data_IF_191971462134
#
_entry.id   IF_191971462134
#
_cell.length_a   1.000
_cell.length_b   1.000
_cell.length_c   1.000
_cell.angle_alpha   90.00
_cell.angle_beta   90.00
_cell.angle_gamma   90.00
#
_symmetry.space_group_name_H-M   'P 1'
#
loop_
_entity.id
_entity.type
_entity.pdbx_description
1 polymer ?
#
# COMPACT_ATOMS: atom_id res chain seq x y z
N UNK A 1 -14.11 9.96 0.07
CA UNK A 1 -15.54 8.69 0.33
C UNK A 1 -15.39 7.59 -0.58
N UNK A 2 -15.72 6.76 0.38
CA UNK A 2 -15.76 5.23 -0.10
C UNK A 2 -16.99 4.94 -1.22
N UNK A 3 -16.06 4.50 -1.80
CA UNK A 3 -17.25 4.16 -3.58
C UNK A 3 -18.10 3.47 -3.03
N UNK A 4 -19.22 3.22 -2.60
CA UNK A 4 -20.65 2.15 -2.33
C UNK A 4 -20.75 1.64 -3.67
N UNK A 5 -20.66 0.71 -3.55
CA UNK A 5 -20.84 -0.35 -4.47
C UNK A 5 -21.87 -1.78 -4.01
N UNK A 6 -22.21 -2.80 -5.15
CA UNK A 6 -23.54 -3.85 -4.91
C UNK A 6 -22.91 -4.83 -5.37
N UNK A 7 -22.75 -5.95 -4.85
CA UNK A 7 -22.75 -7.42 -5.31
C UNK A 7 -23.94 -8.41 -5.46
N UNK A 8 -23.88 -9.65 -6.49
CA UNK A 8 -25.45 -10.27 -6.23
C UNK A 8 -24.71 -11.73 -5.87
N UNK A 9 -25.61 -12.22 -4.60
CA UNK A 9 -25.85 -13.68 -4.47
C UNK A 9 -27.05 -14.15 -5.02
N UNK A 10 -26.65 -15.23 -5.82
CA UNK A 10 -27.52 -16.60 -5.95
C UNK A 10 -26.95 -17.71 -4.93
N UNK A 11 -28.18 -17.89 -4.86
CA UNK A 11 -28.70 -19.54 -3.46
C UNK A 11 -27.72 -20.33 -4.32
N UNK A 12 -27.57 -21.20 -3.71
CA UNK A 12 -26.28 -22.44 -3.56
C UNK A 12 -25.24 -22.10 -4.52
N UNK A 13 -24.16 -20.62 -4.93
CA UNK A 13 -23.42 -20.63 -5.86
C UNK A 13 -22.55 -20.10 -4.46
N UNK A 14 -20.83 -20.37 -5.31
CA UNK A 14 -20.12 -19.67 -3.80
C UNK A 14 -20.27 -18.25 -3.78
N UNK A 15 -19.22 -17.48 -2.46
CA UNK A 15 -19.49 -16.06 -2.38
C UNK A 15 -19.38 -15.26 -3.86
N UNK A 16 -20.03 -13.44 -3.74
CA UNK A 16 -20.17 -13.22 -4.94
C UNK A 16 -18.85 -12.70 -5.51
N UNK A 17 -18.65 -12.70 -6.45
CA UNK A 17 -16.84 -11.82 -6.41
C UNK A 17 -16.81 -10.43 -7.38
N UNK A 18 -18.14 -10.28 -8.29
CA UNK A 18 -18.21 -9.48 -9.09
C UNK A 18 -18.75 -8.05 -8.50
N UNK A 19 -18.10 -6.66 -8.70
CA UNK A 19 -18.37 -5.35 -7.76
C UNK A 19 -19.50 -4.31 -9.03
N UNK A 20 -20.65 -4.28 -8.64
CA UNK A 20 -21.84 -3.56 -9.78
C UNK A 20 -21.04 -1.72 -9.06
N UNK A 21 -21.37 -0.81 -9.71
CA UNK A 21 -21.29 0.41 -9.46
C UNK A 21 -22.55 0.81 -8.57
N UNK A 22 -23.38 0.62 -8.84
CA UNK A 22 -25.00 0.82 -8.71
C UNK A 22 -25.85 0.03 -8.62
N UNK A 23 -27.18 0.36 -7.93
CA UNK A 23 -28.39 -0.91 -7.55
C UNK A 23 -28.72 -1.13 -9.06
N UNK A 24 -29.11 -0.53 -9.79
CA UNK A 24 -29.72 -0.70 -10.80
C UNK A 24 -28.40 -2.08 -12.06
N UNK A 25 -27.65 -1.90 -12.32
CA UNK A 25 -27.16 -2.71 -12.66
C UNK A 25 -26.75 -3.90 -11.90
N UNK A 26 -26.71 -3.39 -10.81
CA UNK A 26 -26.57 -5.06 -9.70
C UNK A 26 -28.15 -5.67 -10.02
N UNK A 27 -29.41 -5.06 -9.82
CA UNK A 27 -30.46 -5.75 -10.24
C UNK A 27 -30.67 -6.25 -11.44
N UNK A 28 -30.06 -5.43 -12.36
CA UNK A 28 -30.36 -6.78 -14.04
C UNK A 28 -29.38 -7.46 -13.57
N UNK A 29 -28.51 -8.07 -13.31
CA UNK A 29 -27.27 -9.07 -13.19
C UNK A 29 -28.25 -9.78 -12.50
N UNK A 30 -29.02 -9.77 -11.01
CA UNK A 30 -29.65 -10.35 -10.60
C UNK A 30 -30.72 -11.33 -11.00
N UNK A 31 -31.59 -10.24 -12.02
CA UNK A 31 -32.63 -11.14 -12.67
C UNK A 31 -31.60 -11.52 -14.00
N UNK A 32 -31.21 -11.51 -14.34
CA UNK A 32 -30.39 -12.52 -15.26
C UNK A 32 -29.85 -13.96 -14.72
N UNK A 33 -29.24 -13.85 -13.47
CA UNK A 33 -29.00 -15.00 -12.85
C UNK A 33 -30.02 -15.66 -12.44
N UNK A 34 -31.04 -15.33 -11.83
CA UNK A 34 -32.54 -15.45 -11.70
C UNK A 34 -33.02 -16.83 -12.57
N UNK A 35 -32.92 -16.00 -13.87
CA UNK A 35 -33.41 -16.69 -14.99
C UNK A 35 -32.45 -17.69 -15.61
N UNK A 36 -31.35 -17.55 -15.41
CA UNK A 36 -29.91 -18.42 -16.28
C UNK A 36 -30.18 -19.75 -15.08
N UNK A 37 -29.95 -19.90 -13.67
CA UNK A 37 -29.84 -20.58 -12.72
C UNK A 37 -30.69 -21.36 -12.21
N UNK A 38 -31.89 -20.78 -12.61
CA UNK A 38 -33.59 -21.36 -12.31
C UNK A 38 -33.45 -21.00 -10.06
N UNK A 39 -32.49 -20.03 -9.66
CA UNK A 39 -32.42 -20.26 -8.08
C UNK A 39 -32.80 -18.54 -7.87
N UNK A 40 -32.98 -18.15 -6.34
CA UNK A 40 -33.44 -16.58 -5.63
C UNK A 40 -31.91 -16.70 -6.04
N UNK A 41 -31.71 -14.72 -6.73
CA UNK A 41 -31.09 -14.19 -6.07
C UNK A 41 -31.21 -12.84 -5.46
N UNK A 42 -30.36 -12.32 -4.58
CA UNK A 42 -30.01 -11.13 -3.72
C UNK A 42 -29.15 -10.26 -3.73
N UNK A 43 -29.52 -9.07 -4.43
CA UNK A 43 -28.94 -7.85 -4.86
C UNK A 43 -27.91 -7.52 -2.85
N UNK A 44 -27.06 -7.33 -3.00
CA UNK A 44 -26.21 -7.12 -1.62
C UNK A 44 -25.24 -5.41 -1.43
N UNK A 45 -25.88 -4.86 -0.94
CA UNK A 45 -25.17 -3.46 -0.90
C UNK A 45 -23.62 -3.02 0.43
N UNK A 46 -23.12 -2.72 -0.53
CA UNK A 46 -21.75 -2.60 0.92
C UNK A 46 -22.01 -1.67 2.06
N UNK A 47 -21.86 -2.33 3.41
CA UNK A 47 -22.41 -1.38 4.54
C UNK A 47 -21.00 -0.80 4.74
N UNK A 48 -20.31 -1.60 4.96
CA UNK A 48 -18.70 -0.89 5.31
C UNK A 48 -17.41 -2.08 5.09
N UNK A 49 -16.87 -0.95 5.04
CA UNK A 49 -15.51 -2.03 4.39
C UNK A 49 -14.23 -1.82 5.59
N UNK A 50 -13.88 -2.70 6.13
CA UNK A 50 -12.38 -2.78 7.16
C UNK A 50 -11.50 -3.07 6.53
N UNK A 51 -10.29 -2.26 6.57
CA UNK A 51 -8.96 -2.28 6.49
C UNK A 51 -8.32 -3.49 7.32
N UNK A 52 -7.47 -3.79 6.78
CA UNK A 52 -6.42 -4.68 7.78
C UNK A 52 -5.66 -3.68 8.86
N UNK A 53 -5.76 -4.43 10.26
CA UNK A 53 -4.73 -3.19 11.10
C UNK A 53 -3.62 -2.91 10.75
N UNK A 54 -2.88 -4.49 10.47
CA UNK A 54 -1.73 -4.34 9.64
C UNK A 54 -0.95 -3.49 8.84
N UNK A 55 -0.48 -2.46 9.07
CA UNK A 55 -0.18 -1.52 7.85
C UNK A 55 0.88 -2.01 6.61
N UNK A 56 1.32 -3.46 7.03
CA UNK A 56 2.05 -4.22 5.59
C UNK A 56 1.14 -4.88 5.29
N UNK A 57 0.11 -5.08 5.31
CA UNK A 57 -0.75 -5.69 4.32
C UNK A 57 -1.75 -4.64 3.47
N UNK A 58 -1.58 -2.81 3.96
CA UNK A 58 -2.55 -2.32 3.46
C UNK A 58 -1.52 -1.22 2.22
N UNK A 59 -0.24 -1.17 2.36
CA UNK A 59 0.34 -0.52 1.74
C UNK A 59 1.65 -1.68 0.92
N UNK A 60 1.35 -1.51 0.19
CA UNK A 60 1.92 -1.98 -1.40
C UNK A 60 2.43 -1.84 -2.17
N UNK A 61 1.96 -0.53 -2.52
CA UNK A 61 2.65 0.17 -3.56
C UNK A 61 2.54 1.88 -2.89
N UNK A 62 3.31 2.14 -3.92
CA UNK A 62 3.39 3.94 -3.70
C UNK A 62 1.77 4.61 -3.82
N UNK A 63 0.59 4.25 -4.25
CA UNK A 63 -0.18 4.80 -4.43
C UNK A 63 -0.99 4.25 -3.12
N UNK A 64 -1.07 3.05 -2.50
CA UNK A 64 -1.38 2.68 -1.25
C UNK A 64 -1.04 3.75 0.17
N UNK A 65 0.36 3.94 -0.24
CA UNK A 65 1.43 4.78 1.04
C UNK A 65 0.03 6.52 0.90
N UNK A 66 -0.16 6.58 -0.40
CA UNK A 66 -0.42 7.97 -0.88
C UNK A 66 -1.79 8.10 -0.27
N UNK A 67 -2.83 7.02 -0.14
CA UNK A 67 -4.16 7.24 0.17
C UNK A 67 -3.92 6.26 1.53
N UNK A 68 -2.86 5.88 2.52
CA UNK A 68 -2.69 5.88 3.33
C UNK A 68 -2.76 7.74 4.75
N UNK A 69 -1.57 7.91 3.85
CA UNK A 69 -1.35 9.36 4.21
C UNK A 69 -2.16 10.39 3.39
N UNK A 70 -3.48 10.02 3.00
CA UNK A 70 -4.38 11.79 2.39
C UNK A 70 -3.50 12.47 1.36
N UNK A 71 -2.73 11.75 0.69
CA UNK A 71 -2.03 13.02 -0.07
C UNK A 71 -2.04 12.37 -1.61
N UNK A 72 -1.91 13.22 -3.07
CA UNK A 72 -1.78 12.66 -3.98
C UNK A 72 -0.41 12.50 -4.43
N UNK A 73 -0.97 11.12 -5.25
CA UNK A 73 0.46 10.88 -6.10
C UNK A 73 0.78 11.73 -6.80
N UNK A 74 2.63 11.49 -6.92
CA UNK A 74 3.43 12.86 -7.31
C UNK A 74 3.00 12.27 -8.87
N UNK A 75 2.81 13.83 -9.89
CA UNK A 75 3.00 13.78 -11.42
C UNK A 75 4.39 13.55 -11.89
N UNK A 76 4.76 12.52 -12.36
CA UNK A 76 6.69 12.19 -12.74
C UNK A 76 7.02 13.21 -13.75
N UNK A 77 5.99 13.02 -14.56
CA UNK A 77 6.00 13.85 -16.05
C UNK A 77 6.31 15.30 -15.49
N UNK A 78 5.82 15.82 -14.57
CA UNK A 78 5.96 16.98 -14.51
C UNK A 78 6.89 17.20 -13.68
N UNK A 79 7.45 16.57 -12.67
CA UNK A 79 8.48 16.60 -11.63
C UNK A 79 10.09 16.06 -13.03
N UNK A 80 10.00 15.10 -13.87
CA UNK A 80 10.73 15.02 -15.01
C UNK A 80 11.34 16.38 -15.50
N UNK A 81 10.07 17.39 -16.07
CA UNK A 81 10.23 18.61 -16.75
C UNK A 81 10.97 19.47 -16.06
N UNK A 82 10.99 19.64 -14.63
CA UNK A 82 11.29 19.91 -13.32
C UNK A 82 12.56 20.35 -13.34
N UNK A 83 13.44 18.74 -14.17
CA UNK A 83 14.64 18.59 -14.26
C UNK A 83 15.01 17.30 -12.93
N UNK A 84 14.22 17.22 -12.47
CA UNK A 84 14.18 15.55 -11.61
C UNK A 84 14.84 14.57 -12.04
N UNK A 85 15.75 13.68 -11.73
CA UNK A 85 16.06 12.12 -12.07
C UNK A 85 15.13 11.18 -12.07
N UNK A 86 15.38 10.33 -12.54
CA UNK A 86 14.45 9.00 -12.10
C UNK A 86 14.69 8.59 -10.86
N UNK A 87 16.01 8.40 -10.23
CA UNK A 87 16.35 8.18 -9.21
C UNK A 87 16.00 9.29 -7.88
N UNK A 88 15.90 10.38 -8.24
CA UNK A 88 15.56 11.48 -7.36
C UNK A 88 14.01 11.08 -7.06
N UNK A 89 13.47 10.97 -8.00
CA UNK A 89 11.46 10.85 -7.85
C UNK A 89 11.42 8.93 -7.55
N UNK A 90 12.32 8.36 -7.56
CA UNK A 90 12.40 7.01 -6.82
C UNK A 90 12.33 7.54 -5.35
N UNK A 91 13.43 8.01 -4.79
CA UNK A 91 13.62 8.47 -3.78
C UNK A 91 12.63 8.96 -3.16
N UNK A 92 12.25 10.12 -3.50
CA UNK A 92 10.94 10.81 -3.06
C UNK A 92 9.54 9.79 -2.62
N UNK A 93 9.34 8.66 -3.92
CA UNK A 93 8.90 7.70 -3.71
C UNK A 93 8.91 7.08 -2.27
N UNK A 94 10.03 6.34 -2.18
CA UNK A 94 10.48 5.42 -1.03
C UNK A 94 10.06 6.04 0.51
N UNK A 95 10.30 7.43 0.49
CA UNK A 95 10.32 8.09 1.81
C UNK A 95 8.91 8.51 1.95
N UNK A 96 7.88 8.37 0.88
CA UNK A 96 6.28 8.40 1.32
C UNK A 96 5.90 7.05 1.82
N UNK A 97 6.31 5.91 1.28
CA UNK A 97 6.08 4.86 1.66
C UNK A 97 6.96 4.50 2.89
N UNK A 98 8.01 4.64 3.23
CA UNK A 98 8.75 4.44 4.42
C UNK A 98 7.53 5.37 5.44
N UNK A 99 7.58 6.66 5.23
CA UNK A 99 6.81 7.32 5.84
C UNK A 99 5.37 6.77 6.34
N UNK A 100 4.44 6.45 5.33
CA UNK A 100 3.21 5.33 5.74
C UNK A 100 3.26 4.79 6.27
N UNK A 101 4.36 3.70 6.18
CA UNK A 101 4.43 1.97 6.76
C UNK A 101 4.92 2.12 8.39
N UNK A 102 5.36 3.59 8.55
CA UNK A 102 5.63 3.82 9.97
C UNK A 102 4.54 4.64 11.08
N UNK A 103 3.41 5.17 10.34
CA UNK A 103 2.24 5.16 10.80
C UNK A 103 2.37 6.56 11.74
N UNK A 104 3.22 7.46 11.06
CA UNK A 104 3.78 8.77 11.77
C UNK A 104 4.84 8.66 13.05
N UNK A 105 5.57 7.62 12.94
CA UNK A 105 6.75 7.61 14.11
C UNK A 105 7.76 8.19 13.02
N UNK A 106 8.93 9.20 14.27
CA UNK A 106 10.13 9.46 13.23
C UNK A 106 10.77 9.08 14.14
N UNK A 107 12.07 8.58 13.96
CA UNK A 107 13.03 8.40 14.78
C UNK A 107 13.70 9.67 16.05
N UNK A 108 13.82 9.80 16.70
CA UNK A 108 14.29 10.19 17.86
C UNK A 108 15.98 9.76 18.27
N UNK A 109 16.74 10.16 16.78
CA UNK A 109 18.11 10.20 17.26
C UNK A 109 18.95 10.80 18.34
N UNK A 110 18.49 11.57 19.48
CA UNK A 110 18.87 11.55 21.07
C UNK A 110 18.82 10.30 21.51
N UNK A 111 18.08 9.69 21.30
CA UNK A 111 17.02 8.52 22.29
C UNK A 111 17.99 7.84 21.90
N UNK A 112 19.18 7.13 22.58
CA UNK A 112 20.19 6.11 22.65
C UNK A 112 19.48 4.67 22.93
N UNK A 113 18.44 4.40 23.40
CA UNK A 113 17.44 3.22 23.45
C UNK A 113 16.22 2.84 22.55
N UNK A 114 16.51 3.78 21.25
CA UNK A 114 15.53 3.25 20.51
C UNK A 114 15.95 2.87 19.34
N UNK A 115 15.95 1.92 18.96
CA UNK A 115 16.54 0.76 17.79
C UNK A 115 15.91 1.44 16.89
N UNK A 116 16.78 2.30 15.25
CA UNK A 116 16.09 2.17 14.36
C UNK A 116 16.80 1.46 13.34
N UNK A 117 16.08 1.29 12.52
CA UNK A 117 16.08 -0.01 11.20
C UNK A 117 16.02 0.87 9.82
N UNK A 118 17.15 -0.26 9.33
CA UNK A 118 17.44 0.52 7.85
C UNK A 118 17.28 -0.70 6.78
N UNK A 119 17.29 -0.93 5.54
CA UNK A 119 17.59 -1.71 4.76
C UNK A 119 18.85 -1.81 4.81
N UNK A 120 19.47 -2.44 4.53
CA UNK A 120 20.98 -3.06 4.15
C UNK A 120 21.23 -3.34 2.42
N UNK A 121 21.42 -2.72 1.63
CA UNK A 121 21.99 -3.05 0.44
C UNK A 121 22.98 -3.61 -0.12
N UNK A 122 23.32 -4.65 -0.86
CA UNK A 122 24.34 -5.39 -1.76
C UNK A 122 24.44 -5.00 -2.98
N UNK A 123 25.51 -4.91 -4.06
CA UNK A 123 25.20 -4.66 -4.98
C UNK A 123 25.99 -6.12 -5.49
N UNK A 124 25.15 -6.85 -6.46
CA UNK A 124 25.16 -8.39 -6.95
C UNK A 124 25.63 -8.09 -8.34
N UNK A 125 26.95 -8.41 -8.90
CA UNK A 125 27.46 -8.63 -10.14
C UNK A 125 26.33 -9.08 -11.21
N UNK A 126 26.11 -10.23 -10.56
CA UNK A 126 25.30 -11.63 -11.50
C UNK A 126 23.87 -10.97 -11.50
N UNK A 127 23.07 -10.30 -11.02
CA UNK A 127 21.96 -9.68 -10.58
C UNK A 127 21.80 -8.37 -11.31
N UNK A 128 22.96 -7.48 -12.19
CA UNK A 128 22.96 -6.45 -12.49
C UNK A 128 22.24 -5.33 -11.58
N UNK A 129 22.28 -5.48 -10.01
CA UNK A 129 21.74 -4.47 -9.39
C UNK A 129 22.28 -4.72 -8.32
N UNK A 130 21.48 -3.61 -7.08
CA UNK A 130 21.50 -4.16 -5.80
C UNK A 130 20.34 -4.91 -5.33
N UNK A 131 20.74 -5.76 -4.39
CA UNK A 131 19.95 -6.55 -3.36
C UNK A 131 19.47 -6.03 -2.33
N UNK A 132 18.18 -5.81 -1.33
CA UNK A 132 18.13 -5.97 -0.03
C UNK A 132 19.24 -7.77 0.35
N UNK A 133 20.38 -7.62 1.10
CA UNK A 133 20.64 -8.28 2.05
C UNK A 133 20.04 -9.07 3.14
N UNK A 134 19.94 -7.56 3.82
CA UNK A 134 19.44 -7.74 5.56
C UNK A 134 18.97 -6.29 5.76
N UNK A 135 18.64 -6.48 6.77
CA UNK A 135 18.18 -5.26 7.56
C UNK A 135 19.64 -4.83 8.38
N UNK A 136 19.82 -3.77 9.02
CA UNK A 136 20.81 -2.80 10.01
C UNK A 136 19.93 -2.47 10.97
N UNK A 137 20.59 -1.82 11.89
CA UNK A 137 19.81 -1.19 13.19
C UNK A 137 20.61 -0.45 14.33
N UNK A 138 20.63 0.48 14.86
CA UNK A 138 21.33 0.97 15.54
C UNK A 138 20.70 1.89 16.65
N UNK A 139 20.94 2.20 17.66
CA UNK A 139 20.06 3.12 18.38
C UNK A 139 20.99 4.00 18.77
N UNK A 140 21.72 4.52 18.58
CA UNK A 140 22.69 5.91 18.45
C UNK A 140 22.95 6.70 16.84
N UNK A 141 23.01 7.37 16.49
CA UNK A 141 23.08 8.68 15.65
C UNK A 141 24.59 8.40 14.55
N UNK A 142 25.63 7.87 15.54
CA UNK A 142 27.23 8.17 15.07
C UNK A 142 27.74 7.57 13.61
N UNK A 143 26.70 6.77 13.44
CA UNK A 143 27.33 6.22 12.15
C UNK A 143 27.06 7.25 11.15
N UNK A 144 28.25 7.91 9.97
CA UNK A 144 28.01 8.85 9.09
C UNK A 144 27.93 7.99 7.98
N UNK A 145 27.70 6.63 7.83
CA UNK A 145 27.19 5.54 6.83
C UNK A 145 25.96 5.93 6.55
N UNK A 146 24.87 6.51 6.96
CA UNK A 146 23.77 6.17 6.75
C UNK A 146 23.45 7.21 5.59
N UNK A 147 23.45 6.56 4.48
CA UNK A 147 23.50 7.43 2.99
C UNK A 147 21.85 8.06 2.94
N UNK A 148 20.84 6.83 3.52
CA UNK A 148 19.49 6.73 3.45
C UNK A 148 19.15 7.34 5.06
N UNK A 149 18.13 8.06 5.39
CA UNK A 149 17.41 7.98 6.71
C UNK A 149 16.12 7.77 6.16
N UNK A 150 16.23 6.77 5.80
CA UNK A 150 14.62 5.55 5.43
C UNK A 150 14.48 4.49 6.99
N UNK A 151 14.28 5.06 7.88
CA UNK A 151 14.01 3.95 8.92
C UNK A 151 12.94 3.53 9.39
N UNK A 152 12.75 2.27 9.56
CA UNK A 152 11.50 2.06 10.30
C UNK A 152 11.02 1.27 11.67
N UNK A 153 10.28 1.33 11.68
CA UNK A 153 9.89 0.64 13.74
C UNK A 153 10.53 -0.78 13.30
N UNK A 154 10.60 -1.65 14.32
CA UNK A 154 11.00 -2.89 15.01
C UNK A 154 10.07 -3.91 14.27
N UNK A 155 8.63 -3.58 14.16
CA UNK A 155 7.57 -4.54 14.07
C UNK A 155 7.47 -4.06 12.34
N UNK A 156 8.08 -3.65 11.62
CA UNK A 156 7.92 -3.77 10.42
C UNK A 156 8.90 -4.54 9.82
N UNK A 157 9.47 -5.10 10.57
CA UNK A 157 10.88 -6.31 9.67
C UNK A 157 11.21 -7.32 10.46
#
# INVERSE_FOLDING_TARGET
MEKQFFMVYAEGQGAPTYKHENEQAASKEAERLAEKLGVNTTVLQAVKMVAPKDITKRVKTYADACAVLGIEPMNETVLAKLGFTKDEIAYRKLKTIAEALNEGWRPDWANSNEYKYWPWFVYNPAAAGFSCANTNHAASTTTADVGSRLCFLPALL
#
